data_IF_800320711451
#
_entry.id   IF_800320711451
#
_cell.length_a   1.000
_cell.length_b   1.000
_cell.length_c   1.000
_cell.angle_alpha   90.00
_cell.angle_beta   90.00
_cell.angle_gamma   90.00
#
_symmetry.space_group_name_H-M   'P 1'
#
loop_
_entity.id
_entity.type
_entity.pdbx_description
1 polymer ?
#
# COMPACT_ATOMS: atom_id res chain seq x y z
N UNK A 1 -34.27 -23.58 -43.22
CA UNK A 1 -34.64 -24.39 -41.69
C UNK A 1 -35.38 -23.19 -41.34
N UNK A 2 -36.42 -22.71 -40.91
CA UNK A 2 -37.39 -22.27 -40.55
C UNK A 2 -36.98 -21.68 -39.16
N UNK A 3 -36.76 -20.09 -38.79
CA UNK A 3 -35.71 -19.59 -37.73
C UNK A 3 -37.35 -19.61 -36.97
N UNK A 4 -37.74 -20.44 -36.44
CA UNK A 4 -38.96 -20.43 -35.23
C UNK A 4 -38.66 -19.45 -34.63
N UNK A 5 -39.22 -18.00 -34.55
CA UNK A 5 -39.17 -17.20 -33.12
C UNK A 5 -39.99 -17.36 -32.22
N UNK A 6 -40.02 -17.68 -31.19
CA UNK A 6 -40.15 -17.92 -29.61
C UNK A 6 -41.06 -16.82 -29.63
N UNK A 7 -42.70 -16.83 -29.81
CA UNK A 7 -43.20 -16.10 -29.88
C UNK A 7 -44.51 -16.36 -28.27
N UNK A 8 -43.97 -17.50 -27.80
CA UNK A 8 -44.98 -17.37 -26.25
C UNK A 8 -44.05 -16.59 -25.60
N UNK A 9 -44.19 -15.65 -25.16
CA UNK A 9 -43.52 -14.56 -24.59
C UNK A 9 -44.99 -14.81 -22.88
N UNK A 10 -43.73 -15.31 -21.93
CA UNK A 10 -44.56 -15.67 -20.42
C UNK A 10 -44.07 -14.42 -19.68
N UNK A 11 -45.82 -13.42 -19.79
CA UNK A 11 -45.52 -12.59 -18.81
C UNK A 11 -45.13 -12.72 -16.98
N UNK A 12 -44.17 -12.49 -16.57
CA UNK A 12 -43.96 -12.64 -14.89
C UNK A 12 -44.66 -11.22 -14.58
N UNK A 13 -45.62 -11.43 -13.69
CA UNK A 13 -46.67 -10.12 -12.77
C UNK A 13 -45.65 -9.75 -12.20
N UNK A 14 -45.33 -8.81 -11.62
CA UNK A 14 -44.42 -8.15 -10.29
C UNK A 14 -45.41 -7.83 -9.62
N UNK A 15 -45.50 -8.07 -8.16
CA UNK A 15 -46.15 -7.60 -7.07
C UNK A 15 -45.20 -6.30 -6.19
N UNK A 16 -44.27 -5.83 -7.23
CA UNK A 16 -43.08 -5.43 -6.55
C UNK A 16 -43.29 -3.47 -5.97
N UNK A 17 -44.11 -3.30 -4.87
CA UNK A 17 -44.59 -1.53 -4.92
C UNK A 17 -43.28 -1.05 -4.95
N UNK A 18 -42.02 -0.93 -4.55
CA UNK A 18 -40.96 -0.12 -5.08
C UNK A 18 -40.61 -0.13 -6.44
N UNK A 19 -40.26 1.17 -7.36
CA UNK A 19 -39.85 0.85 -8.96
C UNK A 19 -38.51 0.93 -9.12
N UNK A 20 -37.95 0.32 -9.84
CA UNK A 20 -36.52 0.03 -9.55
C UNK A 20 -35.83 1.40 -10.11
N UNK A 21 -35.31 2.47 -9.31
CA UNK A 21 -34.53 3.86 -10.20
C UNK A 21 -33.14 3.59 -10.97
N UNK A 22 -32.45 2.00 -10.72
CA UNK A 22 -31.14 2.33 -11.41
C UNK A 22 -31.35 0.30 -12.01
N UNK A 23 -30.94 0.12 -13.14
CA UNK A 23 -30.74 -0.90 -13.83
C UNK A 23 -29.62 -1.82 -13.62
N UNK A 24 -29.89 -3.41 -13.40
CA UNK A 24 -29.13 -4.20 -12.89
C UNK A 24 -27.75 -4.09 -13.26
N UNK A 25 -26.68 -3.35 -12.92
CA UNK A 25 -25.21 -3.29 -13.34
C UNK A 25 -24.81 -4.69 -14.32
N UNK A 26 -23.70 -4.46 -15.29
CA UNK A 26 -23.41 -5.65 -15.50
C UNK A 26 -22.30 -6.72 -14.62
N UNK A 27 -22.61 -7.48 -13.75
CA UNK A 27 -22.12 -8.52 -13.12
C UNK A 27 -20.72 -8.97 -12.78
N UNK A 28 -20.43 -9.26 -14.42
CA UNK A 28 -19.08 -9.36 -14.57
C UNK A 28 -18.26 -8.42 -14.68
N UNK A 29 -18.45 -6.84 -14.72
CA UNK A 29 -17.96 -6.01 -14.59
C UNK A 29 -16.76 -5.64 -14.21
N UNK A 30 -16.57 -5.73 -12.80
CA UNK A 30 -15.31 -5.68 -11.59
C UNK A 30 -14.23 -6.76 -12.32
N UNK A 31 -14.39 -7.72 -13.13
CA UNK A 31 -13.47 -7.84 -13.42
C UNK A 31 -12.99 -8.00 -14.90
N UNK A 32 -13.62 -7.90 -15.61
CA UNK A 32 -13.57 -6.87 -17.14
C UNK A 32 -12.75 -5.16 -16.71
N UNK A 33 -13.10 -4.77 -16.23
CA UNK A 33 -12.99 -3.32 -16.03
C UNK A 33 -11.42 -3.33 -14.88
N UNK A 34 -11.06 -4.46 -13.83
CA UNK A 34 -9.48 -4.54 -13.50
C UNK A 34 -8.91 -4.98 -14.72
N UNK A 35 -9.36 -6.00 -15.45
CA UNK A 35 -8.09 -6.72 -16.42
C UNK A 35 -7.78 -5.50 -17.27
N UNK A 36 -8.87 -4.84 -18.12
CA UNK A 36 -8.67 -3.90 -18.60
C UNK A 36 -8.17 -2.60 -18.55
N UNK A 37 -8.53 -2.36 -17.21
CA UNK A 37 -7.02 -0.65 -16.29
C UNK A 37 -5.95 -1.99 -16.39
N UNK A 38 -5.67 -2.89 -16.35
CA UNK A 38 -4.43 -3.50 -16.10
C UNK A 38 -3.33 -3.72 -17.62
N UNK A 39 -3.95 -4.07 -18.41
CA UNK A 39 -3.69 -4.59 -19.94
C UNK A 39 -3.54 -2.95 -21.08
N UNK A 40 -4.70 -2.03 -20.39
CA UNK A 40 -4.97 -0.70 -21.47
C UNK A 40 -4.95 -1.26 -22.97
N UNK A 41 -5.34 -1.97 -23.42
CA UNK A 41 -5.45 -2.60 -24.63
C UNK A 41 -5.64 -1.52 -25.54
N UNK A 42 -5.44 -1.57 -26.99
CA UNK A 42 -6.32 -0.61 -27.85
C UNK A 42 -5.75 1.22 -27.51
N UNK A 43 -5.16 1.35 -25.70
CA UNK A 43 -4.77 3.02 -25.28
C UNK A 43 -3.21 2.92 -26.40
N UNK A 44 -3.19 4.21 -26.86
CA UNK A 44 -2.21 4.53 -27.53
C UNK A 44 -0.95 4.74 -27.10
N UNK A 45 0.21 4.27 -26.21
CA UNK A 45 1.00 4.33 -25.78
C UNK A 45 1.48 5.34 -24.99
N UNK A 46 1.19 6.75 -25.77
CA UNK A 46 1.46 7.85 -24.86
C UNK A 46 0.54 8.65 -24.33
N UNK A 47 -0.78 7.88 -24.20
CA UNK A 47 -1.71 8.35 -23.54
C UNK A 47 -2.19 7.35 -22.04
N UNK A 48 -1.48 6.34 -22.06
CA UNK A 48 -1.39 5.34 -21.25
C UNK A 48 -1.71 5.92 -19.97
N UNK A 49 -2.45 5.70 -18.85
CA UNK A 49 -2.50 5.88 -17.34
C UNK A 49 -1.10 5.34 -16.85
N UNK A 50 -0.71 5.72 -15.67
CA UNK A 50 0.31 5.25 -15.35
C UNK A 50 -0.40 4.17 -14.04
N UNK A 51 -1.15 3.42 -14.95
CA UNK A 51 -1.82 1.74 -13.76
C UNK A 51 -1.49 0.99 -14.76
N UNK A 52 -1.50 0.08 -13.92
CA UNK A 52 -1.43 -1.36 -14.60
C UNK A 52 0.09 -1.93 -15.12
N UNK A 53 0.21 -2.94 -15.75
CA UNK A 53 1.36 -2.89 -17.08
C UNK A 53 2.49 -1.84 -17.06
N UNK A 54 1.76 -0.52 -17.33
CA UNK A 54 2.75 0.78 -17.59
C UNK A 54 3.58 1.28 -16.20
N UNK A 55 2.35 1.21 -15.26
CA UNK A 55 2.72 1.33 -13.99
C UNK A 55 4.12 0.58 -13.15
N UNK A 56 4.19 -0.63 -14.17
CA UNK A 56 5.13 -1.61 -13.34
C UNK A 56 6.05 -1.47 -13.68
N UNK A 57 6.55 -0.94 -15.26
CA UNK A 57 7.56 -1.04 -16.52
C UNK A 57 8.08 0.45 -15.54
N UNK A 58 7.34 1.25 -15.57
CA UNK A 58 8.01 2.79 -15.30
C UNK A 58 8.46 2.68 -13.72
N UNK A 59 8.27 1.89 -13.01
CA UNK A 59 8.53 1.65 -11.30
C UNK A 59 10.06 0.90 -11.34
N UNK A 60 10.12 0.05 -12.68
CA UNK A 60 11.37 -1.05 -12.92
C UNK A 60 12.14 -0.01 -13.30
N UNK A 61 11.97 0.90 -14.91
CA UNK A 61 12.79 1.31 -15.36
C UNK A 61 13.14 2.78 -14.53
N UNK A 62 13.79 3.29 -15.45
CA UNK A 62 15.73 3.12 -15.92
C UNK A 62 16.03 1.89 -14.67
N UNK A 63 16.84 0.71 -15.68
CA UNK A 63 17.81 0.29 -15.22
C UNK A 63 19.34 0.40 -15.54
N UNK A 64 20.05 1.06 -13.89
CA UNK A 64 21.03 1.57 -14.46
C UNK A 64 22.33 0.25 -14.21
N UNK A 65 23.44 0.29 -15.32
CA UNK A 65 24.57 -0.60 -14.75
C UNK A 65 25.30 -0.17 -13.49
N UNK A 66 26.23 -0.45 -12.67
CA UNK A 66 26.80 -0.32 -11.17
C UNK A 66 27.82 0.77 -11.89
N UNK A 67 28.45 1.33 -12.98
CA UNK A 67 29.16 1.94 -13.20
C UNK A 67 28.73 3.32 -13.72
N UNK A 68 27.07 3.27 -14.15
CA UNK A 68 26.55 4.08 -14.22
C UNK A 68 27.13 4.43 -16.13
N UNK A 69 27.17 3.33 -16.33
CA UNK A 69 28.24 3.64 -18.25
C UNK A 69 26.92 2.91 -18.92
N UNK A 70 25.75 2.38 -18.42
CA UNK A 70 24.99 2.33 -19.74
C UNK A 70 23.22 1.95 -19.34
N UNK A 71 22.33 2.48 -19.66
CA UNK A 71 20.72 2.64 -18.61
C UNK A 71 20.28 2.13 -19.57
N UNK A 72 19.51 1.03 -19.37
CA UNK A 72 18.26 1.03 -20.13
C UNK A 72 16.77 1.70 -19.54
N UNK A 73 15.92 2.28 -20.52
CA UNK A 73 15.15 2.31 -20.66
C UNK A 73 13.81 1.88 -21.45
N UNK A 74 12.28 2.16 -20.60
CA UNK A 74 11.28 2.00 -21.29
C UNK A 74 10.42 2.51 -21.92
N UNK A 75 10.73 2.40 -23.17
CA UNK A 75 9.38 3.00 -24.44
C UNK A 75 8.21 2.99 -24.10
N UNK A 76 7.51 1.36 -24.59
CA UNK A 76 6.17 0.85 -24.72
C UNK A 76 6.18 -0.65 -24.64
N UNK A 77 5.10 -1.09 -24.53
CA UNK A 77 4.87 -2.49 -24.43
C UNK A 77 3.53 -2.34 -26.18
N UNK A 78 3.69 -3.87 -26.56
CA UNK A 78 2.52 -3.90 -27.06
C UNK A 78 2.20 -5.40 -26.87
N UNK A 79 1.30 -5.87 -26.82
CA UNK A 79 0.31 -7.16 -26.88
C UNK A 79 0.00 -7.51 -28.03
N UNK A 80 0.18 -8.34 -28.92
CA UNK A 80 0.11 -8.89 -30.18
C UNK A 80 -1.15 -9.65 -30.24
N UNK A 81 -1.92 -10.12 -31.03
CA UNK A 81 -2.81 -11.09 -31.11
C UNK A 81 -2.83 -12.64 -30.55
N UNK A 82 -3.47 -13.32 -30.05
CA UNK A 82 -3.75 -14.38 -29.47
C UNK A 82 -3.68 -15.68 -30.40
N UNK A 83 -2.18 -16.30 -30.72
CA UNK A 83 -2.09 -17.34 -31.66
C UNK A 83 -3.53 -18.58 -31.84
N UNK A 84 -4.19 -18.50 -30.87
CA UNK A 84 -5.77 -19.82 -31.01
C UNK A 84 -6.62 -18.44 -30.38
N UNK A 85 -7.48 -19.17 -30.56
CA UNK A 85 -8.97 -18.90 -30.12
C UNK A 85 -9.45 -19.55 -29.13
N UNK A 86 -10.37 -18.87 -28.49
CA UNK A 86 -10.67 -19.69 -26.82
C UNK A 86 -11.31 -21.35 -27.23
N UNK A 87 -12.06 -21.52 -28.13
CA UNK A 87 -12.42 -23.31 -28.33
C UNK A 87 -11.12 -23.91 -29.08
N UNK A 88 -10.08 -23.63 -29.43
CA UNK A 88 -8.92 -24.19 -29.74
C UNK A 88 -8.31 -24.62 -28.91
N UNK A 89 -8.14 -23.45 -27.77
CA UNK A 89 -7.20 -23.36 -26.34
C UNK A 89 -7.58 -24.75 -25.32
N UNK A 90 -9.04 -24.80 -25.41
CA UNK A 90 -10.21 -25.59 -25.07
C UNK A 90 -10.00 -27.16 -25.53
N UNK A 91 -9.89 -27.56 -26.84
CA UNK A 91 -9.54 -28.29 -27.16
C UNK A 91 -8.73 -28.81 -27.04
N UNK A 92 -7.86 -28.62 -27.34
CA UNK A 92 -6.41 -29.09 -27.31
C UNK A 92 -5.34 -28.56 -25.93
N UNK A 93 -5.85 -28.24 -24.94
CA UNK A 93 -5.30 -28.36 -23.58
C UNK A 93 -4.75 -27.09 -23.65
N UNK A 94 -4.78 -26.07 -24.72
CA UNK A 94 -3.29 -25.05 -24.68
C UNK A 94 -4.40 -23.75 -23.73
N UNK A 95 -2.92 -22.69 -23.10
CA UNK A 95 -3.79 -21.27 -22.22
C UNK A 95 -4.12 -20.65 -23.62
N UNK A 96 -5.08 -19.56 -23.40
CA UNK A 96 -5.07 -18.73 -23.75
C UNK A 96 -4.38 -17.32 -23.80
N UNK A 97 -3.63 -16.97 -24.66
CA UNK A 97 -2.94 -16.01 -24.62
C UNK A 97 -2.08 -15.74 -25.28
N UNK A 98 -1.39 -14.25 -25.51
CA UNK A 98 -1.10 -13.11 -25.97
C UNK A 98 0.55 -12.93 -26.25
N UNK A 99 0.56 -12.82 -27.11
CA UNK A 99 2.49 -12.53 -26.42
C UNK A 99 2.65 -11.20 -26.28
N UNK A 100 3.15 -10.97 -25.53
CA UNK A 100 4.46 -9.20 -25.52
C UNK A 100 5.15 -9.24 -25.82
N UNK A 101 5.20 -7.98 -26.80
CA UNK A 101 6.76 -6.99 -27.10
C UNK A 101 6.96 -6.32 -25.49
N UNK A 102 7.93 -5.66 -25.24
CA UNK A 102 8.77 -4.30 -24.86
C UNK A 102 9.18 -3.72 -25.73
N UNK A 103 9.52 -2.29 -25.69
CA UNK A 103 10.71 -1.78 -26.76
C UNK A 103 11.23 -0.88 -25.53
N UNK A 104 12.37 -1.40 -25.64
CA UNK A 104 13.44 -1.36 -24.56
C UNK A 104 14.63 -0.13 -25.24
N UNK A 105 14.88 0.80 -24.44
CA UNK A 105 16.24 1.34 -25.28
C UNK A 105 17.42 1.61 -24.37
N UNK A 106 18.64 0.93 -25.15
CA UNK A 106 19.91 0.75 -24.37
C UNK A 106 20.73 2.44 -24.89
N UNK A 107 20.90 2.86 -24.03
CA UNK A 107 21.94 3.93 -23.63
C UNK A 107 23.16 3.72 -22.73
N UNK A 108 24.20 4.15 -23.88
CA UNK A 108 25.57 4.23 -23.44
C UNK A 108 26.22 4.94 -23.52
N UNK A 109 26.52 5.38 -22.14
CA UNK A 109 27.39 6.66 -21.55
C UNK A 109 29.01 6.43 -21.74
N UNK A 110 29.60 7.30 -22.56
CA UNK A 110 31.31 7.22 -22.36
C UNK A 110 31.46 8.72 -21.51
N UNK A 111 32.13 8.22 -20.29
CA UNK A 111 32.92 9.22 -19.87
C UNK A 111 34.44 9.53 -19.57
N UNK A 112 34.24 10.74 -20.31
CA UNK A 112 35.59 11.21 -20.42
C UNK A 112 36.35 11.65 -18.95
N UNK A 113 37.55 10.77 -18.75
CA UNK A 113 38.26 10.60 -17.61
C UNK A 113 39.10 12.06 -17.00
N UNK A 114 39.15 12.99 -18.06
CA UNK A 114 39.65 14.37 -17.66
C UNK A 114 38.63 15.11 -17.42
N UNK A 115 37.55 15.40 -17.80
CA UNK A 115 36.11 16.05 -17.25
C UNK A 115 35.39 15.75 -16.57
N UNK A 116 35.19 14.50 -16.45
CA UNK A 116 33.96 13.64 -15.57
C UNK A 116 32.48 13.82 -16.74
N UNK A 117 32.59 14.68 -17.57
CA UNK A 117 31.33 14.68 -18.54
C UNK A 117 30.87 13.31 -19.39
N UNK A 118 29.78 12.97 -18.58
CA UNK A 118 28.96 12.27 -19.37
C UNK A 118 28.62 12.15 -20.71
N UNK A 119 29.06 11.57 -21.89
CA UNK A 119 28.81 11.69 -23.40
C UNK A 119 27.68 10.90 -23.81
N UNK A 120 26.29 10.66 -24.32
CA UNK A 120 25.77 9.87 -25.17
C UNK A 120 26.72 9.50 -26.16
N UNK A 121 27.25 7.64 -25.85
CA UNK A 121 28.59 7.06 -27.46
C UNK A 121 27.44 6.42 -28.23
N UNK A 122 26.37 5.80 -27.64
CA UNK A 122 25.45 5.30 -28.71
C UNK A 122 24.07 4.83 -27.51
N UNK A 123 22.92 4.62 -28.54
CA UNK A 123 21.91 4.56 -27.90
C UNK A 123 20.93 3.37 -29.50
N UNK A 124 20.63 2.17 -29.15
CA UNK A 124 19.90 1.32 -29.85
C UNK A 124 18.61 1.04 -29.19
N UNK A 125 17.61 0.94 -29.71
CA UNK A 125 16.30 0.87 -29.05
C UNK A 125 15.47 -0.59 -30.36
N UNK A 126 15.11 -1.23 -29.32
CA UNK A 126 14.80 -2.80 -29.80
C UNK A 126 13.50 -3.33 -29.48
N UNK A 127 12.74 -3.97 -29.95
CA UNK A 127 11.52 -4.41 -29.47
C UNK A 127 11.69 -5.96 -28.90
N UNK A 128 12.04 -6.40 -27.74
CA UNK A 128 11.93 -7.54 -26.77
C UNK A 128 10.74 -8.22 -26.71
N UNK A 129 10.40 -9.91 -27.41
CA UNK A 129 9.58 -10.55 -26.62
C UNK A 129 10.28 -10.70 -25.30
N UNK A 130 8.97 -10.24 -24.19
CA UNK A 130 8.87 -10.44 -22.76
C UNK A 130 8.29 -11.54 -22.26
N UNK A 131 7.32 -12.21 -23.23
CA UNK A 131 6.45 -13.51 -22.75
C UNK A 131 4.90 -13.29 -23.48
N UNK A 132 4.72 -14.36 -22.51
CA UNK A 132 3.00 -14.42 -23.41
C UNK A 132 2.20 -13.64 -21.80
N UNK A 133 1.15 -13.34 -22.25
CA UNK A 133 0.04 -12.94 -21.05
C UNK A 133 -1.38 -13.84 -21.31
N UNK A 134 -1.81 -14.39 -20.16
CA UNK A 134 -3.32 -15.03 -20.81
C UNK A 134 -4.52 -13.74 -20.72
N UNK A 135 -5.02 -14.34 -21.60
CA UNK A 135 -6.11 -12.77 -21.80
C UNK A 135 -7.47 -13.66 -21.43
N UNK A 136 -8.11 -12.50 -20.91
CA UNK A 136 -9.77 -13.05 -20.19
C UNK A 136 -10.47 -12.96 -21.14
N UNK A 137 -11.52 -14.13 -21.57
CA UNK A 137 -12.41 -13.95 -22.35
C UNK A 137 -14.01 -13.47 -22.19
N UNK A 138 -14.60 -13.61 -23.16
CA UNK A 138 -15.86 -12.49 -22.63
C UNK A 138 -16.87 -12.86 -22.25
N UNK A 139 -16.65 -13.57 -20.66
CA UNK A 139 -17.86 -14.36 -19.62
C UNK A 139 -16.38 -13.99 -18.51
N UNK A 140 -15.08 -13.34 -18.66
CA UNK A 140 -14.65 -12.96 -17.73
C UNK A 140 -14.05 -13.80 -16.53
N UNK A 141 -13.40 -14.80 -18.02
CA UNK A 141 -12.81 -16.23 -17.10
C UNK A 141 -11.12 -16.62 -18.22
N UNK A 142 -10.47 -17.55 -18.03
CA UNK A 142 -9.36 -17.47 -18.37
C UNK A 142 -8.92 -18.73 -18.84
N UNK A 143 -8.87 -19.14 -19.72
CA UNK A 143 -8.34 -20.67 -20.13
C UNK A 143 -6.83 -20.81 -19.79
N UNK A 144 -6.45 -21.46 -19.02
CA UNK A 144 -4.96 -22.15 -18.12
C UNK A 144 -5.32 -23.82 -18.50
N UNK A 145 -4.48 -24.04 -19.79
CA UNK A 145 -3.95 -25.76 -19.75
C UNK A 145 -5.49 -26.77 -20.60
N UNK A 146 -6.19 -25.96 -21.06
CA UNK A 146 -7.70 -26.25 -21.74
C UNK A 146 -8.61 -26.26 -20.95
N UNK A 147 -8.42 -25.72 -19.25
CA UNK A 147 -9.40 -25.58 -18.16
C UNK A 147 -9.64 -24.05 -18.11
N UNK A 148 -10.92 -23.79 -18.07
CA UNK A 148 -11.50 -22.46 -17.34
C UNK A 148 -11.01 -21.97 -15.78
N UNK A 149 -10.67 -21.06 -15.58
CA UNK A 149 -10.49 -20.34 -14.57
C UNK A 149 -10.58 -19.44 -14.36
N UNK A 150 -11.10 -18.86 -13.07
CA UNK A 150 -12.17 -17.25 -12.78
C UNK A 150 -10.79 -16.79 -11.44
N UNK A 151 -10.58 -15.57 -11.35
CA UNK A 151 -9.75 -15.13 -10.45
C UNK A 151 -10.95 -14.38 -9.80
N UNK A 152 -10.76 -15.16 -8.31
CA UNK A 152 -11.77 -14.63 -7.48
C UNK A 152 -11.03 -13.22 -6.67
N UNK A 153 -12.10 -12.41 -6.54
CA UNK A 153 -11.69 -10.93 -5.68
C UNK A 153 -10.75 -11.43 -3.96
N UNK A 154 -9.74 -10.39 -3.79
CA UNK A 154 -9.39 -10.99 -2.71
C UNK A 154 -9.92 -10.19 -1.51
N UNK A 155 -10.44 -9.91 -0.83
CA UNK A 155 -10.89 -8.96 0.67
C UNK A 155 -9.51 -9.09 1.67
N UNK A 156 -9.04 -7.65 1.48
CA UNK A 156 -7.63 -7.89 2.43
C UNK A 156 -7.31 -6.55 3.19
N UNK A 157 -6.87 -5.99 4.37
CA UNK A 157 -6.13 -5.34 5.12
C UNK A 157 -5.89 -4.24 4.27
N UNK A 158 -6.79 -3.10 4.03
CA UNK A 158 -5.74 -1.72 3.30
C UNK A 158 -4.66 -1.50 3.96
N UNK A 159 -3.00 -1.01 3.35
CA UNK A 159 -2.55 -0.39 4.06
C UNK A 159 -2.77 0.98 4.87
N UNK A 160 -2.31 1.19 6.07
CA UNK A 160 -2.78 2.21 7.11
C UNK A 160 -2.14 2.32 8.74
N UNK A 161 -2.22 2.68 9.44
CA UNK A 161 -2.50 2.81 10.81
C UNK A 161 -3.58 2.22 11.41
N UNK A 162 -3.57 0.99 12.34
CA UNK A 162 -4.84 0.47 13.08
C UNK A 162 -4.50 0.42 14.45
N UNK A 163 -5.22 0.87 14.93
CA UNK A 163 -5.39 1.23 16.60
C UNK A 163 -6.68 -0.16 16.88
N UNK A 164 -5.87 -1.08 17.94
CA UNK A 164 -6.36 -1.81 18.65
C UNK A 164 -6.79 -1.71 20.12
N UNK A 165 -7.66 -1.87 20.76
CA UNK A 165 -8.02 -2.42 21.97
C UNK A 165 -8.12 -3.48 22.23
N UNK A 166 -6.97 -4.09 23.57
CA UNK A 166 -7.55 -5.85 23.66
C UNK A 166 -8.05 -5.87 24.81
N UNK A 167 -9.47 -6.09 23.95
CA UNK A 167 -10.56 -6.76 25.04
C UNK A 167 -10.34 -7.87 25.10
N UNK A 168 -9.52 -8.66 24.84
CA UNK A 168 -9.38 -9.94 24.20
C UNK A 168 -9.77 -10.72 26.36
N UNK A 169 -11.42 -11.43 26.57
CA UNK A 169 -11.66 -11.73 27.83
C UNK A 169 -10.14 -13.44 28.04
N UNK A 170 -9.70 -13.71 26.90
CA UNK A 170 -8.92 -14.41 27.47
C UNK A 170 -7.17 -14.33 27.18
N UNK A 171 -7.07 -13.24 27.40
CA UNK A 171 -5.53 -12.27 27.86
C UNK A 171 -6.11 -11.05 28.98
N UNK A 172 -7.29 -10.60 29.09
CA UNK A 172 -7.31 -9.96 30.63
C UNK A 172 -6.48 -10.58 31.56
N UNK A 173 -5.62 -9.88 32.16
CA UNK A 173 -4.88 -9.74 33.13
C UNK A 173 -6.12 -9.80 34.69
N UNK A 174 -5.70 -10.44 35.60
CA UNK A 174 -6.91 -10.38 36.59
C UNK A 174 -7.12 -8.93 36.91
N UNK A 175 -6.45 -7.92 36.39
CA UNK A 175 -6.10 -6.59 36.88
C UNK A 175 -7.56 -6.12 36.32
N UNK A 176 -7.88 -6.38 34.96
CA UNK A 176 -8.88 -5.62 34.30
C UNK A 176 -8.30 -4.73 33.47
N UNK A 177 -7.16 -4.02 33.55
CA UNK A 177 -6.75 -2.86 32.82
C UNK A 177 -6.72 -3.01 30.81
N UNK A 178 -7.14 -2.33 30.08
CA UNK A 178 -7.30 -2.09 28.81
C UNK A 178 -5.65 -1.87 28.46
N UNK A 179 -5.16 -2.77 27.41
CA UNK A 179 -4.00 -2.78 26.55
C UNK A 179 -4.24 -2.27 25.21
N UNK A 180 -3.62 -1.17 24.74
CA UNK A 180 -3.33 0.01 23.86
C UNK A 180 -2.55 -0.99 22.81
N UNK A 181 -2.48 -1.23 21.13
CA UNK A 181 -1.54 -1.51 20.28
C UNK A 181 -1.84 -0.35 19.01
N UNK A 182 -1.05 -0.06 18.37
CA UNK A 182 -1.16 0.40 16.87
C UNK A 182 -0.26 -0.50 15.97
N UNK A 183 -0.96 -0.50 14.70
CA UNK A 183 -0.47 -1.66 13.73
C UNK A 183 -0.21 -0.43 12.59
N UNK A 184 0.98 -0.32 11.87
CA UNK A 184 1.57 0.35 10.71
C UNK A 184 1.48 -1.36 9.44
N UNK A 185 0.41 -0.87 8.45
CA UNK A 185 0.70 -2.20 7.76
C UNK A 185 0.86 -1.31 6.47
N UNK A 186 2.33 -1.55 6.16
CA UNK A 186 2.58 -1.16 4.57
C UNK A 186 2.62 -2.05 3.48
N UNK A 187 1.93 -1.07 2.31
CA UNK A 187 1.39 -1.57 1.12
C UNK A 187 2.89 -2.37 0.39
N UNK A 188 3.93 -2.55 0.62
CA UNK A 188 4.73 -3.14 0.95
C UNK A 188 6.08 -3.03 1.58
N UNK A 189 6.57 -3.96 2.08
CA UNK A 189 7.37 -4.46 3.47
C UNK A 189 7.27 -4.55 4.23
N UNK A 190 7.75 -4.52 5.48
CA UNK A 190 8.06 -4.80 6.72
C UNK A 190 6.92 -4.07 8.20
N UNK A 191 5.75 -4.85 8.79
CA UNK A 191 5.06 -4.35 9.55
C UNK A 191 5.62 -3.92 10.93
N UNK A 192 5.37 -2.73 11.15
CA UNK A 192 5.35 -2.25 12.85
C UNK A 192 4.18 -2.43 13.61
N UNK A 193 4.48 -3.16 14.93
CA UNK A 193 3.59 -3.02 15.86
C UNK A 193 4.13 -2.59 16.97
N UNK A 194 3.39 -1.27 17.18
CA UNK A 194 3.37 -0.96 18.95
C UNK A 194 2.35 -1.49 19.71
N UNK A 195 2.76 -1.85 20.78
CA UNK A 195 2.21 -2.05 22.09
C UNK A 195 2.42 -1.47 23.04
N UNK A 196 1.32 -1.57 24.13
CA UNK A 196 1.74 -1.61 25.69
C UNK A 196 1.47 -2.56 26.43
N UNK A 197 2.54 -2.80 27.42
CA UNK A 197 2.83 -3.40 28.42
C UNK A 197 1.93 -3.11 29.64
N UNK A 198 1.65 -4.60 30.81
CA UNK A 198 0.60 -4.07 31.71
C UNK A 198 1.74 -3.24 32.66
N UNK A 199 3.12 -2.97 32.82
CA UNK A 199 3.65 -1.68 33.56
C UNK A 199 3.55 -0.39 32.47
N UNK A 200 2.63 -0.04 31.47
CA UNK A 200 2.60 1.12 30.85
C UNK A 200 3.91 1.21 30.12
N UNK A 201 4.72 0.14 29.94
CA UNK A 201 5.97 0.32 28.67
C UNK A 201 5.53 -0.40 27.62
N UNK A 202 5.92 1.45 27.04
CA UNK A 202 5.62 1.14 25.16
C UNK A 202 6.30 -0.03 24.30
N UNK A 203 6.37 -0.72 23.90
CA UNK A 203 7.92 -1.06 23.00
C UNK A 203 6.92 -1.52 21.24
N UNK A 204 7.33 -2.14 20.92
CA UNK A 204 7.71 -2.08 19.18
C UNK A 204 8.26 -3.19 18.43
N UNK A 205 7.35 -4.14 17.81
CA UNK A 205 7.87 -5.50 17.10
C UNK A 205 7.91 -5.25 15.59
N UNK A 206 9.00 -5.57 14.84
CA UNK A 206 9.38 -5.13 13.56
C UNK A 206 8.53 -6.73 13.32
N UNK A 207 7.59 -7.02 12.14
CA UNK A 207 7.24 -8.71 11.28
C UNK A 207 7.16 -9.23 12.70
N UNK A 208 6.65 -8.88 13.37
CA UNK A 208 6.14 -9.52 14.57
C UNK A 208 7.23 -10.30 15.43
N UNK A 209 8.30 -10.00 15.36
CA UNK A 209 9.55 -10.55 15.76
C UNK A 209 9.65 -10.51 17.17
N UNK A 210 10.78 -10.53 17.97
CA UNK A 210 10.94 -10.19 19.06
C UNK A 210 10.43 -8.34 19.63
N UNK A 211 10.20 -8.81 21.12
CA UNK A 211 9.87 -7.15 21.71
C UNK A 211 11.09 -6.76 22.25
N UNK A 212 10.61 -5.52 21.53
CA UNK A 212 11.81 -4.19 21.82
C UNK A 212 11.23 -3.04 22.36
N UNK A 213 11.95 -2.44 23.38
CA UNK A 213 11.42 -1.01 23.74
C UNK A 213 11.21 -0.33 22.61
N UNK A 214 10.66 0.67 22.58
CA UNK A 214 10.47 1.53 21.73
C UNK A 214 10.77 3.19 21.36
N UNK A 215 11.40 3.05 22.45
CA UNK A 215 12.92 4.17 22.18
C UNK A 215 13.83 3.48 21.56
N UNK A 216 14.32 2.12 21.75
CA UNK A 216 14.79 1.55 21.08
C UNK A 216 15.09 2.25 19.10
N UNK A 217 13.71 1.87 19.10
CA UNK A 217 13.61 2.29 17.44
C UNK A 217 13.84 3.63 17.10
N UNK A 218 13.24 4.34 18.31
CA UNK A 218 13.21 6.33 18.08
C UNK A 218 15.05 6.58 18.15
N UNK A 219 15.66 5.94 19.08
CA UNK A 219 17.21 6.09 18.76
C UNK A 219 17.63 5.68 17.61
N UNK A 220 17.40 4.47 16.79
CA UNK A 220 17.57 3.83 15.52
C UNK A 220 17.36 5.18 14.28
N UNK A 221 16.43 6.10 14.88
CA UNK A 221 16.24 7.39 14.01
C UNK A 221 16.85 8.72 14.42
N UNK A 222 18.13 8.57 15.00
CA UNK A 222 18.75 9.32 15.51
C UNK A 222 18.62 10.16 16.54
N UNK A 223 17.35 10.32 17.15
CA UNK A 223 17.04 10.92 18.54
C UNK A 223 17.39 10.66 19.49
N UNK A 224 17.94 11.69 20.29
CA UNK A 224 18.72 11.94 21.91
C UNK A 224 17.57 11.50 22.53
N UNK A 225 18.11 11.67 24.00
CA UNK A 225 16.88 11.22 24.94
C UNK A 225 16.49 12.52 25.32
N UNK A 226 17.44 13.52 25.44
CA UNK A 226 16.83 15.13 25.44
C UNK A 226 15.86 15.22 24.26
N UNK A 227 16.09 15.36 23.16
CA UNK A 227 14.75 15.52 22.03
C UNK A 227 13.25 14.56 22.49
N UNK A 228 13.80 12.95 22.83
CA UNK A 228 12.75 12.57 23.09
C UNK A 228 11.95 12.70 24.24
N UNK A 229 12.62 13.31 25.03
CA UNK A 229 11.96 14.03 26.36
C UNK A 229 11.26 15.25 26.38
N UNK A 230 12.31 16.20 25.60
CA UNK A 230 11.15 17.48 25.32
C UNK A 230 10.44 17.50 24.48
N UNK A 231 10.03 15.95 23.20
CA UNK A 231 9.02 16.13 22.45
C UNK A 231 7.56 15.20 23.73
N UNK A 232 7.85 14.60 23.96
CA UNK A 232 6.94 13.70 24.55
C UNK A 232 6.54 14.46 26.25
N UNK A 233 7.27 14.84 26.79
CA UNK A 233 6.76 15.59 28.22
C UNK A 233 7.17 17.17 27.62
N UNK A 234 6.05 17.53 29.39
CA UNK A 234 6.16 19.00 29.29
C UNK A 234 7.31 19.52 29.85
N UNK A 235 8.06 20.69 29.32
CA UNK A 235 9.37 20.91 30.44
C UNK A 235 8.75 21.88 31.46
N UNK A 236 9.23 22.24 32.56
CA UNK A 236 9.32 23.10 33.95
C UNK A 236 10.63 23.91 33.95
N UNK A 237 10.48 25.54 33.76
CA UNK A 237 11.68 26.02 34.23
C UNK A 237 11.14 26.33 35.88
N UNK A 238 13.03 25.69 35.90
CA UNK A 238 13.66 26.31 37.48
C UNK A 238 14.52 26.74 37.34
N UNK A 239 14.30 28.42 38.23
CA UNK A 239 14.58 29.63 38.91
C UNK A 239 15.92 28.88 39.87
N UNK A 240 17.20 29.08 39.92
CA UNK A 240 17.71 29.00 40.88
C UNK A 240 18.21 30.45 41.53
N UNK A 241 17.73 30.62 42.64
CA UNK A 241 18.67 32.07 43.58
C UNK A 241 19.17 32.19 44.15
N UNK A 242 19.89 30.82 44.73
CA UNK A 242 20.68 30.94 45.82
C UNK A 242 21.27 29.45 46.18
N UNK A 243 22.24 28.81 47.38
CA UNK A 243 22.23 27.93 47.69
C UNK A 243 20.94 26.68 48.08
N UNK A 244 19.66 27.63 48.74
CA UNK A 244 18.30 26.97 49.04
C UNK A 244 17.13 27.75 48.65
N UNK A 245 17.47 28.46 47.27
CA UNK A 245 16.20 29.04 46.68
C UNK A 245 15.99 28.95 45.60
N UNK A 246 14.67 27.98 45.55
CA UNK A 246 14.43 27.80 43.71
C UNK A 246 12.92 28.28 43.79
N UNK A 247 12.73 29.14 42.78
CA UNK A 247 11.92 29.77 41.93
C UNK A 247 11.17 28.30 40.97
N UNK A 248 9.81 28.32 40.44
CA UNK A 248 9.25 27.42 39.68
C UNK A 248 8.14 28.21 38.84
N UNK A 249 8.29 28.13 37.27
CA UNK A 249 7.37 28.87 36.45
C UNK A 249 6.22 27.88 36.73
N UNK A 250 4.92 28.69 37.37
CA UNK A 250 4.02 28.19 37.16
C UNK A 250 3.16 27.82 35.91
N UNK A 251 3.30 26.61 35.49
CA UNK A 251 2.25 26.18 34.34
C UNK A 251 1.14 25.46 34.67
N UNK A 252 -0.38 26.19 34.88
CA UNK A 252 -1.25 26.10 35.17
C UNK A 252 -2.22 24.13 34.65
N UNK A 253 -1.76 24.28 33.07
CA UNK A 253 -1.90 22.97 32.66
C UNK A 253 -1.23 21.93 33.34
N UNK A 254 -0.56 22.03 33.63
CA UNK A 254 0.75 20.82 34.29
C UNK A 254 0.27 20.50 35.79
N UNK A 255 0.09 21.65 36.32
CA UNK A 255 -1.17 21.55 37.68
C UNK A 255 -2.01 20.34 38.24
N UNK A 256 -2.77 20.72 37.29
CA UNK A 256 -4.20 20.04 36.83
C UNK A 256 -3.79 18.68 37.45
N UNK A 257 -4.17 18.22 38.45
CA UNK A 257 -3.90 16.58 38.85
C UNK A 257 -3.22 16.57 40.11
N UNK A 258 -2.31 17.38 40.15
CA UNK A 258 -1.03 17.48 41.05
C UNK A 258 -1.90 17.62 42.25
N UNK A 259 -1.32 17.06 43.54
CA UNK A 259 -1.69 17.20 44.71
C UNK A 259 -0.91 18.31 45.42
N UNK A 260 -0.97 19.11 45.90
CA UNK A 260 -0.03 20.50 46.46
C UNK A 260 0.61 19.47 47.79
N UNK A 261 1.98 19.70 47.70
CA UNK A 261 2.66 18.84 49.05
C UNK A 261 2.94 20.88 50.45
N UNK A 262 2.17 21.62 50.33
CA UNK A 262 2.04 22.24 51.36
C UNK A 262 0.52 23.22 51.20
N UNK A 263 0.09 23.34 52.13
CA UNK A 263 -1.22 24.34 52.06
C UNK A 263 -1.04 25.52 51.09
N UNK A 264 -1.57 25.85 50.09
CA UNK A 264 -1.59 26.94 49.28
C UNK A 264 -2.32 28.32 49.97
N UNK A 265 -1.68 28.91 50.73
CA UNK A 265 -2.70 30.27 51.41
C UNK A 265 -2.73 31.24 50.53
N UNK A 266 -4.35 31.71 50.54
CA UNK A 266 -4.63 32.07 49.55
C UNK A 266 -3.83 33.75 49.64
N UNK A 267 -4.09 34.64 48.82
CA UNK A 267 -2.82 35.28 48.46
C UNK A 267 -3.50 36.84 49.20
N UNK A 268 -4.67 37.04 49.48
CA UNK A 268 -5.15 38.22 50.04
C UNK A 268 -5.62 37.88 51.37
N UNK A 269 -6.37 36.74 51.87
CA UNK A 269 -6.78 36.79 53.74
C UNK A 269 -5.31 35.83 54.18
N UNK A 270 -4.89 34.89 53.62
CA UNK A 270 -3.22 34.47 53.94
C UNK A 270 -3.60 33.27 54.94
N UNK A 271 -5.30 32.91 54.59
CA UNK A 271 -5.72 31.29 55.33
C UNK A 271 -5.15 30.41 54.19
#
# INVERSE_FOLDING_TARGET
>A
MASQIQDNFRIRKSFAKIHSLIDIPNLIDIQKRSYDKFLQLGVDPQQRDDTGLQAVFRRVFPIKDFNDTASLDFVKYEIDAPKYDVDECHQRGMTYAAPMKVSIRLIVWEKDEATGQQSIRSVKEQDVYFGEIPLMTAHGTFIVNGTERVIVSQLHRSPGAFFFVNQDKSKTLASGKLLHSARIIPNRGSWLDFEFDTKDILHVRIDRRRKLPATVLLKALEYSTKELLDYYYNTETIFILGKDKFEKSVDIALLLGQRATRDIRHPETRD
#
